data_IF_572749213784
#
_entry.id   IF_572749213784
#
_cell.length_a   1.000
_cell.length_b   1.000
_cell.length_c   1.000
_cell.angle_alpha   90.00
_cell.angle_beta   90.00
_cell.angle_gamma   90.00
#
_symmetry.space_group_name_H-M   'P 1'
#
loop_
_entity.id
_entity.type
_entity.pdbx_description
1 polymer ?
#
# COMPACT_ATOMS: atom_id res chain seq x y z
N UNK A 1 48.31 -8.96 -16.79
CA UNK A 1 47.82 -8.73 -15.46
C UNK A 1 46.08 -7.65 -15.86
N UNK A 2 45.68 -8.93 -14.97
CA UNK A 2 43.76 -8.48 -15.07
C UNK A 2 43.68 -7.34 -14.48
N UNK A 3 42.66 -6.22 -14.74
CA UNK A 3 41.90 -5.47 -14.52
C UNK A 3 41.02 -4.86 -15.16
N UNK A 4 40.20 -5.97 -14.89
CA UNK A 4 38.27 -5.41 -15.36
C UNK A 4 37.82 -4.84 -14.52
N UNK A 5 37.55 -3.47 -14.85
CA UNK A 5 36.93 -2.37 -13.75
C UNK A 5 35.44 -2.89 -13.67
N UNK A 6 35.34 -3.52 -12.87
CA UNK A 6 33.79 -3.84 -12.06
C UNK A 6 33.47 -2.25 -11.44
N UNK A 7 33.10 -1.25 -12.67
CA UNK A 7 31.96 -0.48 -12.16
C UNK A 7 30.57 -1.06 -12.36
N UNK A 8 29.75 -1.81 -10.84
CA UNK A 8 29.00 -1.99 -10.54
C UNK A 8 27.85 -0.50 -9.72
N UNK A 9 27.76 0.25 -11.13
CA UNK A 9 26.95 1.38 -10.28
C UNK A 9 25.82 0.96 -9.42
N UNK A 10 25.71 1.43 -7.97
CA UNK A 10 24.98 1.20 -6.97
C UNK A 10 23.17 1.71 -7.14
N UNK A 11 22.66 1.92 -8.12
CA UNK A 11 21.70 2.36 -8.56
C UNK A 11 21.16 1.45 -10.15
N UNK A 12 21.54 0.39 -9.65
CA UNK A 12 20.61 -1.18 -10.61
C UNK A 12 19.41 -0.81 -9.97
N UNK A 13 18.34 0.00 -10.63
CA UNK A 13 17.51 -0.15 -11.41
C UNK A 13 16.03 -1.51 -10.75
N UNK A 14 16.47 -2.28 -9.72
CA UNK A 14 16.26 -3.57 -9.41
C UNK A 14 14.82 -3.45 -8.50
N UNK A 15 15.34 -2.43 -7.49
CA UNK A 15 13.76 -2.16 -6.59
C UNK A 15 12.62 -1.64 -7.54
N UNK A 16 12.40 -2.59 -8.39
CA UNK A 16 10.99 -2.92 -8.78
C UNK A 16 9.85 -2.66 -7.85
N UNK A 17 8.83 -1.33 -7.71
CA UNK A 17 8.14 -1.98 -6.41
C UNK A 17 7.39 -3.13 -6.34
N UNK A 18 7.54 -3.94 -5.29
CA UNK A 18 7.14 -5.37 -5.58
C UNK A 18 4.80 -4.84 -6.03
N UNK A 19 5.24 -5.65 -7.18
CA UNK A 19 4.25 -5.53 -7.68
C UNK A 19 2.56 -5.89 -6.72
N UNK A 20 1.80 -4.87 -6.82
CA UNK A 20 0.64 -5.55 -5.97
C UNK A 20 0.17 -6.66 -6.16
N UNK A 21 0.36 -7.49 -5.37
CA UNK A 21 0.15 -8.74 -5.37
C UNK A 21 -1.49 -9.02 -5.40
N UNK A 22 -1.76 -10.15 -6.21
CA UNK A 22 -3.08 -10.31 -7.01
C UNK A 22 -4.50 -10.09 -5.27
N UNK A 23 -4.18 -10.34 -4.31
CA UNK A 23 -4.66 -10.00 -3.06
C UNK A 23 -4.77 -8.25 -2.96
N UNK A 24 -3.85 -7.87 -3.35
CA UNK A 24 -3.69 -6.39 -2.67
C UNK A 24 -5.17 -5.51 -3.99
N UNK A 25 -4.76 -6.21 -5.20
CA UNK A 25 -5.60 -5.66 -5.98
C UNK A 25 -6.86 -6.02 -6.22
N UNK A 26 -7.35 -7.39 -5.35
CA UNK A 26 -8.75 -8.20 -5.43
C UNK A 26 -9.48 -6.80 -4.23
N UNK A 27 -8.53 -6.76 -3.37
CA UNK A 27 -9.17 -6.08 -1.98
C UNK A 27 -9.21 -4.38 -2.34
N UNK A 28 -8.57 -3.71 -3.83
CA UNK A 28 -8.99 -2.79 -4.18
C UNK A 28 -10.25 -2.77 -5.63
N UNK A 29 -10.36 -4.22 -5.87
CA UNK A 29 -11.79 -3.96 -6.69
C UNK A 29 -13.05 -4.89 -6.46
N UNK A 30 -13.03 -5.11 -5.03
CA UNK A 30 -14.21 -5.86 -4.47
C UNK A 30 -14.80 -4.88 -4.00
N UNK A 31 -15.99 -4.60 -5.00
CA UNK A 31 -17.06 -3.63 -3.52
C UNK A 31 -17.78 -3.82 -2.71
N UNK A 32 -17.83 -5.34 -2.35
CA UNK A 32 -18.49 -5.68 -1.05
C UNK A 32 -17.32 -5.01 -0.42
N UNK A 33 -16.09 -5.38 -0.25
CA UNK A 33 -14.80 -4.99 0.63
C UNK A 33 -14.96 -3.30 0.62
N UNK A 34 -15.19 -2.76 -0.23
CA UNK A 34 -15.09 -1.32 -0.42
C UNK A 34 -16.60 -0.66 0.15
N UNK A 35 -17.80 -1.61 0.28
CA UNK A 35 -18.50 -1.04 1.14
C UNK A 35 -18.57 -1.10 3.11
N UNK A 36 -17.91 -2.19 3.50
CA UNK A 36 -17.38 -2.68 4.21
C UNK A 36 -16.65 -1.85 5.16
N UNK A 37 -15.60 -1.49 4.26
CA UNK A 37 -14.53 -0.13 4.52
C UNK A 37 -14.97 1.73 4.46
N UNK A 38 -15.87 1.22 3.45
CA UNK A 38 -16.88 2.23 4.07
C UNK A 38 -17.72 2.41 4.89
N UNK A 39 -17.80 1.89 5.38
CA UNK A 39 -19.13 1.65 6.72
C UNK A 39 -18.00 1.86 7.74
N UNK A 40 -16.28 1.34 8.05
CA UNK A 40 -15.84 1.16 9.10
C UNK A 40 -15.30 2.33 9.31
N UNK A 41 -15.02 2.99 8.32
CA UNK A 41 -14.68 4.32 8.11
C UNK A 41 -15.55 5.77 8.96
N UNK A 42 -16.67 5.37 8.28
CA UNK A 42 -17.73 6.27 8.43
C UNK A 42 -18.01 6.19 10.13
N UNK A 43 -18.44 4.83 10.96
CA UNK A 43 -18.86 4.74 11.67
C UNK A 43 -17.43 5.16 12.87
N UNK A 44 -16.34 4.97 12.42
CA UNK A 44 -15.17 5.40 13.15
C UNK A 44 -14.78 7.18 13.56
N UNK A 45 -15.22 7.73 12.65
CA UNK A 45 -15.32 9.33 12.72
C UNK A 45 -16.62 9.63 13.22
N UNK A 46 -17.62 9.18 13.30
CA UNK A 46 -18.99 9.31 13.72
C UNK A 46 -18.66 9.08 15.23
N UNK A 47 -17.88 7.89 15.72
CA UNK A 47 -17.75 7.29 17.12
C UNK A 47 -16.54 8.60 18.00
N UNK A 48 -15.50 8.86 16.55
CA UNK A 48 -14.66 10.23 17.74
C UNK A 48 -15.22 11.52 17.21
N UNK A 49 -16.14 11.81 16.51
CA UNK A 49 -16.49 13.46 16.48
C UNK A 49 -18.12 13.22 17.77
N UNK A 50 -18.43 11.78 18.17
CA UNK A 50 -19.40 11.71 18.99
C UNK A 50 -19.11 11.51 20.99
N UNK A 51 -17.29 10.87 20.86
CA UNK A 51 -16.50 11.22 22.08
C UNK A 51 -16.19 12.59 22.08
N UNK A 52 -16.05 13.19 21.30
CA UNK A 52 -15.39 14.83 20.96
C UNK A 52 -16.08 15.88 22.06
N UNK A 53 -17.41 15.88 22.09
CA UNK A 53 -18.62 16.55 22.42
C UNK A 53 -19.53 16.82 23.79
N UNK A 54 -18.16 15.95 24.17
CA UNK A 54 -18.60 15.79 26.33
C UNK A 54 -17.45 16.24 26.61
#
# INVERSE_FOLDING_TARGET
MSGKETNREPYQQAYYPPAPTGFTRYMRTSLPWQLIRFIVINVKILKLMAKSHH
#
